data_IF_092535393482
#
_entry.id   IF_092535393482
#
_cell.length_a   1.000
_cell.length_b   1.000
_cell.length_c   1.000
_cell.angle_alpha   90.00
_cell.angle_beta   90.00
_cell.angle_gamma   90.00
#
_symmetry.space_group_name_H-M   'P 1'
#
loop_
_entity.id
_entity.type
_entity.pdbx_description
1 polymer ?
#
# COMPACT_ATOMS: atom_id res chain seq x y z
N UNK A 1 -12.18 -7.53 6.26
CA UNK A 1 -12.96 -6.57 6.75
C UNK A 1 -13.24 -6.51 8.48
N UNK A 2 -13.04 -7.46 9.15
CA UNK A 2 -13.20 -7.27 10.56
C UNK A 2 -11.42 -7.00 11.45
N UNK A 3 -10.13 -7.29 11.00
CA UNK A 3 -9.76 -6.27 11.95
C UNK A 3 -9.09 -5.22 10.89
N UNK A 4 -9.80 -5.21 9.92
CA UNK A 4 -9.22 -3.46 9.24
C UNK A 4 -10.73 -2.65 10.06
N UNK A 5 -11.85 -3.36 10.57
CA UNK A 5 -12.78 -2.74 11.77
C UNK A 5 -11.77 -2.55 13.16
N UNK A 6 -11.03 -3.40 13.52
CA UNK A 6 -10.51 -3.45 14.61
C UNK A 6 -9.41 -2.65 15.13
N UNK A 7 -9.02 -2.07 13.25
CA UNK A 7 -7.20 -1.43 13.30
C UNK A 7 -8.66 -0.22 13.46
N UNK A 8 -9.57 0.40 12.54
CA UNK A 8 -10.13 1.74 12.88
C UNK A 8 -11.13 1.82 13.84
N UNK A 9 -10.97 0.83 14.33
CA UNK A 9 -11.79 1.20 16.36
C UNK A 9 -10.56 1.52 17.24
N UNK A 10 -9.28 1.04 17.10
CA UNK A 10 -8.48 1.12 17.61
C UNK A 10 -7.57 2.24 16.99
N UNK A 11 -7.93 2.73 15.53
CA UNK A 11 -7.25 4.21 15.23
C UNK A 11 -7.94 5.24 15.30
N UNK A 12 -9.70 4.85 15.82
CA UNK A 12 -10.62 6.24 16.50
C UNK A 12 -9.84 6.59 17.88
N UNK A 13 -9.89 5.87 18.72
CA UNK A 13 -9.32 5.40 20.27
C UNK A 13 -7.81 5.89 20.48
N UNK A 14 -6.75 5.98 19.23
CA UNK A 14 -5.37 6.08 19.47
C UNK A 14 -4.78 7.84 18.39
N UNK A 15 -5.67 8.52 18.03
CA UNK A 15 -5.74 9.41 17.11
C UNK A 15 -4.83 10.63 17.68
N UNK A 16 -4.33 10.49 19.45
CA UNK A 16 -3.39 11.76 19.86
C UNK A 16 -2.44 11.22 20.20
N UNK A 17 -1.53 10.57 20.14
CA UNK A 17 -0.15 10.13 20.74
C UNK A 17 1.18 8.99 19.91
N UNK A 18 0.71 8.27 19.02
CA UNK A 18 1.33 6.98 19.21
C UNK A 18 1.70 6.75 17.55
N UNK A 19 2.25 7.63 16.70
CA UNK A 19 2.31 6.70 15.32
C UNK A 19 3.91 5.64 15.22
N UNK A 20 4.73 6.12 16.05
CA UNK A 20 5.75 5.09 16.35
C UNK A 20 5.42 4.02 16.79
N UNK A 21 4.44 4.36 17.87
CA UNK A 21 3.72 2.50 17.99
C UNK A 21 3.09 2.33 17.50
N UNK A 22 2.40 2.34 16.77
CA UNK A 22 1.04 1.92 16.04
C UNK A 22 2.00 1.35 14.59
N UNK A 23 3.17 2.02 14.34
CA UNK A 23 4.01 1.54 13.26
C UNK A 23 4.54 0.24 13.92
N UNK A 24 5.27 0.41 14.93
CA UNK A 24 6.00 -0.72 15.53
C UNK A 24 5.06 -2.16 15.75
N UNK A 25 3.56 -1.67 16.14
CA UNK A 25 2.59 -2.90 16.46
C UNK A 25 1.96 -3.54 14.97
N UNK A 26 1.87 -2.50 14.14
CA UNK A 26 1.55 -2.96 12.94
C UNK A 26 2.68 -4.17 12.20
N UNK A 27 4.08 -3.74 12.62
CA UNK A 27 4.84 -4.58 11.73
C UNK A 27 5.08 -5.87 12.67
N UNK A 28 4.85 -5.94 13.98
CA UNK A 28 4.93 -7.33 14.73
C UNK A 28 3.69 -8.07 14.39
N UNK A 29 2.86 -7.17 14.15
CA UNK A 29 1.36 -7.96 14.07
C UNK A 29 1.27 -8.95 12.34
N UNK A 30 2.40 -7.99 11.24
CA UNK A 30 2.97 -8.57 10.44
C UNK A 30 3.58 -9.27 10.45
N UNK A 31 4.66 -9.83 11.46
CA UNK A 31 5.38 -10.50 11.65
C UNK A 31 4.89 -12.16 11.94
N UNK A 32 3.82 -11.42 13.33
CA UNK A 32 2.72 -12.93 13.42
C UNK A 32 2.35 -13.50 12.35
N UNK A 33 1.62 -12.57 11.56
CA UNK A 33 0.68 -13.20 10.34
C UNK A 33 2.08 -13.73 9.35
N UNK A 34 3.16 -13.44 8.85
CA UNK A 34 4.07 -14.62 8.22
C UNK A 34 4.37 -15.79 8.96
N UNK A 35 4.12 -15.85 10.55
CA UNK A 35 5.04 -17.01 11.61
C UNK A 35 3.42 -17.93 11.09
N UNK A 36 2.42 -16.98 11.37
CA UNK A 36 1.07 -18.30 11.51
C UNK A 36 1.41 -19.13 9.67
N UNK A 37 1.19 -18.17 8.78
CA UNK A 37 1.63 -18.63 7.49
C UNK A 37 2.67 -20.24 7.10
N UNK A 38 3.68 -19.67 7.89
CA UNK A 38 4.87 -20.60 7.94
C UNK A 38 4.68 -21.77 8.71
N UNK A 39 3.70 -21.59 9.57
CA UNK A 39 3.26 -22.84 10.37
C UNK A 39 2.61 -23.70 9.79
N UNK A 40 1.15 -23.46 9.12
CA UNK A 40 1.00 -23.94 8.41
C UNK A 40 1.04 -24.68 7.32
N UNK A 41 2.37 -24.08 6.46
CA UNK A 41 3.10 -24.47 5.63
C UNK A 41 3.86 -25.60 5.69
N UNK A 42 4.48 -25.81 6.41
CA UNK A 42 5.30 -26.99 7.48
C UNK A 42 4.52 -28.15 8.16
N UNK A 43 2.89 -27.75 8.42
CA UNK A 43 2.40 -28.43 8.65
C UNK A 43 1.49 -29.39 7.72
N UNK A 44 0.98 -28.81 6.61
CA UNK A 44 0.20 -28.84 5.35
C UNK A 44 0.75 -29.09 4.26
N UNK A 45 0.87 -29.95 3.15
CA UNK A 45 0.36 -29.38 1.51
C UNK A 45 -0.17 -28.94 1.11
N UNK A 46 -0.36 -27.12 1.15
CA UNK A 46 -1.20 -26.42 0.26
C UNK A 46 -2.11 -27.38 -0.85
N UNK A 47 -1.18 -28.36 -1.57
CA UNK A 47 -2.06 -28.94 -2.99
C UNK A 47 -3.13 -29.69 -2.30
N UNK A 48 -2.76 -30.11 -0.93
CA UNK A 48 -4.35 -31.15 -0.27
C UNK A 48 -5.01 -30.36 0.30
N UNK A 49 -5.13 -28.84 0.61
CA UNK A 49 -5.56 -28.11 1.60
C UNK A 49 -7.39 -27.73 1.45
N UNK A 50 -7.93 -28.43 1.87
CA UNK A 50 -9.40 -27.78 2.36
C UNK A 50 -9.67 -26.66 2.94
N UNK A 51 -10.86 -26.32 2.62
CA UNK A 51 -11.41 -24.92 3.79
C UNK A 51 -11.94 -25.24 4.97
N UNK A 52 -12.21 -26.48 5.46
CA UNK A 52 -12.28 -27.03 6.56
C UNK A 52 -11.19 -27.27 7.52
N UNK A 53 -10.05 -27.18 6.92
CA UNK A 53 -8.69 -27.71 7.67
C UNK A 53 -8.35 -26.48 8.39
N UNK A 54 -7.75 -26.52 9.99
CA UNK A 54 -7.21 -25.64 10.86
C UNK A 54 -6.16 -24.53 9.62
N UNK A 55 -4.88 -25.42 8.78
CA UNK A 55 -4.13 -25.00 7.88
C UNK A 55 -4.91 -24.20 7.26
N UNK A 56 -6.01 -24.33 6.69
CA UNK A 56 -6.84 -22.93 5.95
C UNK A 56 -7.01 -22.00 6.69
N UNK A 57 -7.31 -21.92 7.87
CA UNK A 57 -7.75 -20.63 8.91
C UNK A 57 -6.57 -20.26 9.04
N UNK A 58 -5.57 -20.53 9.15
CA UNK A 58 -4.09 -20.15 9.79
C UNK A 58 -3.45 -19.48 8.53
N UNK A 59 -3.57 -20.28 7.31
CA UNK A 59 -3.10 -19.42 6.15
C UNK A 59 -3.79 -18.06 6.32
N UNK A 60 -5.93 -18.47 5.90
CA UNK A 60 -6.51 -17.08 5.82
C UNK A 60 -6.09 -16.24 7.24
N UNK A 61 -5.82 -15.97 8.47
CA UNK A 61 -5.61 -15.24 9.12
C UNK A 61 -4.20 -14.62 9.21
N UNK A 62 -3.19 -15.81 8.77
CA UNK A 62 -1.79 -15.61 8.94
C UNK A 62 -1.78 -14.20 7.34
N UNK A 63 -2.13 -14.33 6.41
CA UNK A 63 -2.36 -13.74 5.24
C UNK A 63 -2.66 -12.06 5.87
N UNK A 64 -4.25 -12.08 6.44
CA UNK A 64 -4.66 -11.25 7.20
C UNK A 64 -3.72 -10.09 7.50
N UNK A 65 -2.94 -10.98 8.91
CA UNK A 65 -2.10 -10.26 9.33
C UNK A 65 -0.70 -9.62 9.08
N UNK A 66 -0.42 -10.81 7.58
CA UNK A 66 0.68 -9.95 6.94
C UNK A 66 0.44 -8.53 6.08
N UNK A 67 -0.76 -8.59 6.16
CA UNK A 67 -1.17 -7.62 5.11
C UNK A 67 -1.40 -5.90 6.32
N UNK A 68 -1.08 -5.94 7.77
CA UNK A 68 -0.84 -4.82 8.57
C UNK A 68 0.25 -4.02 8.08
N UNK A 69 1.25 -4.25 7.85
CA UNK A 69 2.30 -3.87 7.29
C UNK A 69 2.20 -2.65 6.53
N UNK A 70 1.47 -3.22 5.04
CA UNK A 70 1.28 -2.34 3.93
C UNK A 70 -0.11 -1.30 4.96
N UNK A 71 -0.50 -1.47 5.62
CA UNK A 71 -1.73 -0.26 6.14
C UNK A 71 -1.02 0.77 7.07
N UNK A 72 0.33 0.80 6.96
CA UNK A 72 1.28 1.81 7.93
C UNK A 72 1.14 2.84 7.52
N UNK A 73 0.21 3.59 7.28
CA UNK A 73 0.48 4.84 6.32
C UNK A 73 0.76 6.07 7.77
N UNK A 74 0.93 5.84 8.34
CA UNK A 74 1.34 6.40 9.93
C UNK A 74 2.58 6.67 9.64
N UNK A 75 3.52 6.01 9.12
CA UNK A 75 4.83 6.17 8.77
C UNK A 75 5.29 7.20 8.04
N UNK A 76 4.81 7.42 6.78
CA UNK A 76 4.73 8.21 5.88
C UNK A 76 3.95 9.62 5.98
N UNK A 77 3.23 9.62 6.99
CA UNK A 77 2.90 10.72 7.21
C UNK A 77 3.63 11.09 7.99
N UNK A 78 4.45 10.68 8.85
CA UNK A 78 5.35 11.10 10.08
C UNK A 78 6.66 11.49 9.14
N UNK A 79 7.00 10.29 8.02
CA UNK A 79 8.44 11.04 7.24
C UNK A 79 7.85 12.03 6.81
N UNK A 80 6.97 12.60 6.26
CA UNK A 80 6.50 13.83 5.47
C UNK A 80 6.50 15.12 6.62
N UNK A 81 6.72 14.74 7.63
CA UNK A 81 7.01 15.88 8.66
C UNK A 81 8.28 16.08 8.78
N UNK A 82 9.24 14.90 8.58
CA UNK A 82 10.52 15.40 9.15
C UNK A 82 10.85 16.35 7.83
N UNK A 83 10.16 16.54 6.95
CA UNK A 83 10.86 17.34 5.62
C UNK A 83 9.89 18.80 5.17
N UNK A 84 10.65 19.52 4.45
CA UNK A 84 9.75 20.75 4.26
C UNK A 84 8.52 20.57 3.34
N UNK A 85 7.25 21.65 3.53
CA UNK A 85 6.13 20.78 2.83
C UNK A 85 6.25 21.52 1.39
N UNK A 86 7.64 21.89 0.91
CA UNK A 86 7.89 22.40 -0.12
C UNK A 86 7.95 21.28 -1.23
N UNK A 87 8.54 20.19 -0.99
CA UNK A 87 9.13 19.04 -1.21
C UNK A 87 8.87 17.94 -0.56
N UNK A 88 7.40 17.79 -0.16
CA UNK A 88 7.07 16.56 0.55
C UNK A 88 6.58 15.78 -0.70
N UNK A 89 5.64 16.17 -1.55
CA UNK A 89 5.68 15.05 -3.10
C UNK A 89 6.65 14.23 -3.41
N UNK A 90 8.05 14.99 -3.78
CA UNK A 90 9.25 14.20 -3.85
C UNK A 90 9.99 13.40 -3.20
N UNK A 91 9.87 14.02 -1.76
CA UNK A 91 10.55 12.88 -0.35
C UNK A 91 9.37 11.39 -0.35
N UNK A 92 8.06 11.69 -0.48
CA UNK A 92 7.08 10.40 -0.56
C UNK A 92 7.48 9.46 -2.14
N UNK A 93 7.40 10.57 -3.33
CA UNK A 93 7.36 9.51 -4.45
C UNK A 93 8.86 8.82 -4.15
N UNK A 94 10.40 9.23 -4.12
CA UNK A 94 11.53 8.61 -3.35
C UNK A 94 10.57 7.57 -2.57
N UNK A 95 10.63 7.23 -1.63
CA UNK A 95 10.10 6.50 -0.19
C UNK A 95 9.09 5.55 -1.05
N UNK A 96 8.03 5.97 -1.48
CA UNK A 96 7.49 4.80 -2.42
C UNK A 96 7.55 3.96 -3.60
N UNK A 97 8.38 5.29 -4.20
CA UNK A 97 8.78 4.40 -5.32
C UNK A 97 10.10 3.34 -5.10
N UNK A 98 11.09 3.34 -3.78
CA UNK A 98 11.70 2.79 -3.37
C UNK A 98 11.17 1.20 -2.86
N UNK A 99 10.19 1.35 -2.05
CA UNK A 99 9.23 0.40 -1.66
C UNK A 99 8.46 -0.54 -2.73
N UNK A 100 8.28 0.02 -3.86
CA UNK A 100 7.29 -0.38 -4.97
C UNK A 100 7.94 -1.51 -5.77
N UNK A 101 9.88 -0.77 -5.85
CA UNK A 101 10.69 -1.63 -7.17
C UNK A 101 11.25 -2.62 -6.14
N UNK A 102 11.20 -2.43 -4.82
CA UNK A 102 11.28 -3.64 -3.88
C UNK A 102 10.45 -4.58 -4.14
N UNK A 103 9.32 -4.58 -3.76
CA UNK A 103 7.99 -5.54 -4.08
C UNK A 103 7.71 -6.32 -5.35
N UNK A 104 7.91 -5.59 -6.37
CA UNK A 104 8.46 -5.85 -7.77
C UNK A 104 9.31 -6.71 -7.68
N UNK A 105 10.60 -6.33 -7.44
CA UNK A 105 11.64 -7.31 -8.05
C UNK A 105 11.52 -8.58 -7.02
N UNK A 106 11.22 -8.90 -5.50
CA UNK A 106 11.22 -9.53 -4.58
C UNK A 106 10.22 -10.62 -5.04
N UNK A 107 9.16 -9.99 -6.26
CA UNK A 107 8.12 -11.10 -6.48
C UNK A 107 8.39 -11.80 -7.82
N UNK A 108 9.56 -11.60 -8.50
CA UNK A 108 10.32 -11.81 -9.83
C UNK A 108 11.69 -12.61 -8.86
N UNK A 109 12.18 -12.51 -8.42
CA UNK A 109 13.35 -12.71 -7.99
C UNK A 109 12.98 -14.07 -7.08
N UNK A 110 11.83 -14.04 -6.07
CA UNK A 110 11.18 -15.09 -5.00
C UNK A 110 10.70 -16.55 -6.62
N UNK A 111 10.41 -16.17 -8.14
CA UNK A 111 9.45 -17.13 -7.94
C UNK A 111 10.62 -17.99 -9.04
N UNK A 112 11.40 -17.20 -9.39
CA UNK A 112 12.82 -17.61 -10.25
C UNK A 112 13.44 -18.73 -9.08
N UNK A 113 13.22 -18.15 -7.84
CA UNK A 113 14.65 -19.18 -6.85
C UNK A 113 13.18 -20.42 -6.81
N UNK A 114 12.07 -19.99 -6.65
CA UNK A 114 11.27 -21.45 -6.80
C UNK A 114 11.30 -22.92 -7.70
N UNK A 115 11.51 -22.41 -9.16
CA UNK A 115 11.49 -22.63 -10.64
C UNK A 115 12.91 -23.36 -10.34
N UNK A 116 14.19 -22.88 -9.22
CA UNK A 116 15.25 -23.47 -9.75
C UNK A 116 15.54 -23.99 -8.56
N UNK A 117 14.76 -24.85 -7.60
CA UNK A 117 14.58 -25.71 -6.79
C UNK A 117 14.65 -24.96 -5.37
N UNK A 118 14.60 -24.03 -4.98
CA UNK A 118 13.87 -23.20 -3.67
C UNK A 118 12.26 -23.88 -3.24
N UNK A 119 12.30 -24.50 -2.16
CA UNK A 119 10.98 -24.94 -1.37
C UNK A 119 10.15 -23.85 -1.50
N UNK A 120 8.98 -23.21 -1.21
CA UNK A 120 8.19 -22.62 -0.77
C UNK A 120 8.27 -22.40 0.65
N UNK A 121 8.70 -23.19 1.80
CA UNK A 121 9.18 -23.23 2.45
C UNK A 121 10.48 -22.22 2.67
N UNK A 122 11.34 -22.76 2.03
CA UNK A 122 12.64 -22.09 1.86
C UNK A 122 12.15 -20.27 1.61
N UNK A 123 10.95 -20.12 0.88
CA UNK A 123 10.84 -18.59 0.07
C UNK A 123 10.37 -18.16 1.67
N UNK A 124 9.18 -18.81 2.29
CA UNK A 124 9.21 -17.63 3.57
C UNK A 124 10.10 -18.00 4.37
N UNK A 125 11.29 -18.89 4.99
CA UNK A 125 12.28 -18.49 5.65
C UNK A 125 12.87 -17.49 4.98
N UNK A 126 13.61 -17.23 3.58
CA UNK A 126 13.92 -15.42 4.02
C UNK A 126 12.84 -14.70 3.99
N UNK A 127 11.68 -14.66 3.81
CA UNK A 127 10.63 -13.57 4.66
C UNK A 127 10.88 -13.27 6.05
N UNK A 128 11.19 -14.33 6.82
CA UNK A 128 11.30 -14.38 8.36
C UNK A 128 12.38 -13.36 8.19
N UNK A 129 13.46 -14.22 7.92
CA UNK A 129 15.01 -13.48 8.19
C UNK A 129 14.85 -11.99 7.75
N UNK A 130 14.13 -11.47 6.34
CA UNK A 130 14.11 -10.11 6.85
C UNK A 130 13.31 -9.44 7.71
N UNK A 131 12.30 -10.07 8.27
CA UNK A 131 11.59 -9.24 9.52
C UNK A 131 12.52 -9.24 10.69
N UNK A 132 12.87 -10.70 10.67
CA UNK A 132 14.30 -10.55 12.19
C UNK A 132 15.41 -9.48 12.19
N UNK A 133 15.55 -9.00 10.48
CA UNK A 133 16.25 -7.95 10.73
C UNK A 133 16.07 -6.38 10.81
N UNK A 134 14.54 -6.66 9.66
CA UNK A 134 14.01 -5.09 9.93
C UNK A 134 13.34 -4.31 11.05
N UNK A 135 12.78 -5.38 11.97
CA UNK A 135 11.96 -5.40 13.29
C UNK A 135 12.79 -4.43 14.16
N UNK A 136 13.94 -5.27 14.23
CA UNK A 136 14.90 -4.65 15.47
C UNK A 136 15.22 -3.29 14.98
N UNK A 137 15.87 -3.17 13.83
CA UNK A 137 15.85 -1.96 13.16
C UNK A 137 15.29 -0.31 13.05
N UNK A 138 13.91 -0.99 12.60
CA UNK A 138 12.83 -0.03 12.95
C UNK A 138 12.44 0.18 14.38
N UNK A 139 12.77 -0.95 15.51
CA UNK A 139 12.89 -0.44 16.87
C UNK A 139 13.73 0.65 17.51
N UNK A 140 15.17 0.49 16.76
CA UNK A 140 15.99 1.33 17.17
C UNK A 140 15.74 2.52 16.08
N UNK A 141 15.89 2.60 15.54
CA UNK A 141 16.10 3.92 13.87
C UNK A 141 15.08 4.88 14.02
N UNK A 142 13.26 4.07 14.02
CA UNK A 142 12.53 4.79 13.91
C UNK A 142 11.90 5.70 15.63
N UNK A 143 12.32 7.32 14.43
CA UNK A 143 12.02 8.24 15.84
C UNK A 143 10.95 9.09 15.35
N UNK A 144 10.25 9.36 16.41
CA UNK A 144 9.36 10.78 16.43
C UNK A 144 9.74 12.16 15.85
N UNK A 145 8.69 12.98 15.40
CA UNK A 145 9.18 14.31 15.16
C UNK A 145 9.54 14.99 16.28
N UNK A 146 10.08 16.22 15.99
CA UNK A 146 10.70 16.85 17.12
C UNK A 146 9.41 17.50 17.91
N UNK A 147 8.41 17.88 17.15
CA UNK A 147 6.87 18.51 18.10
C UNK A 147 6.69 17.22 18.26
N UNK A 148 6.07 16.32 17.82
CA UNK A 148 5.76 14.54 18.54
C UNK A 148 6.15 14.63 20.05
N UNK A 149 7.32 14.35 20.11
CA UNK A 149 8.27 14.16 21.14
C UNK A 149 8.00 15.39 22.64
N UNK A 150 7.89 16.73 22.19
CA UNK A 150 7.61 17.98 23.03
C UNK A 150 6.45 17.56 23.44
N UNK A 151 5.24 16.67 22.60
CA UNK A 151 3.92 16.94 23.08
C UNK A 151 4.22 16.15 23.79
N UNK A 152 4.70 14.41 23.91
CA UNK A 152 4.99 13.54 24.72
C UNK A 152 5.24 13.77 26.38
N UNK A 153 6.24 15.25 26.27
CA UNK A 153 6.97 15.63 27.52
C UNK A 153 5.89 16.59 27.94
N UNK A 154 4.13 16.55 27.59
CA UNK A 154 3.54 17.18 27.47
C UNK A 154 3.73 18.76 27.59
N UNK A 155 4.25 19.24 26.92
CA UNK A 155 4.34 20.61 26.78
C UNK A 155 3.15 21.07 25.73
N UNK A 156 2.69 22.24 26.01
CA UNK A 156 2.06 22.87 25.64
C UNK A 156 2.10 23.71 23.91
N UNK A 157 1.25 22.89 23.17
CA UNK A 157 1.09 22.72 21.91
C UNK A 157 1.64 24.20 21.09
N UNK A 158 1.57 25.25 21.64
CA UNK A 158 2.19 26.59 21.32
C UNK A 158 4.04 26.61 21.54
N UNK A 159 4.31 26.24 22.65
CA UNK A 159 5.60 26.06 22.99
C UNK A 159 6.46 25.21 22.33
N UNK A 160 5.62 23.67 22.36
CA UNK A 160 6.00 22.98 21.44
C UNK A 160 6.37 22.68 20.06
N UNK A 161 5.08 24.06 19.58
CA UNK A 161 5.50 24.54 17.94
C UNK A 161 6.73 25.25 17.84
N UNK A 162 6.65 26.65 18.59
CA UNK A 162 8.23 27.29 18.48
C UNK A 162 9.26 26.17 18.64
N UNK A 163 9.80 25.29 19.76
CA UNK A 163 10.81 24.93 20.06
C UNK A 163 11.26 23.79 18.67
N UNK A 164 9.94 22.96 17.94
CA UNK A 164 9.89 22.43 17.03
C UNK A 164 10.39 22.89 15.98
N UNK A 165 10.11 24.31 15.37
CA UNK A 165 10.38 24.76 14.67
C UNK A 165 12.28 25.55 14.47
N UNK A 166 12.62 25.73 16.10
CA UNK A 166 13.87 26.31 16.34
C UNK A 166 14.37 25.06 16.20
N UNK A 167 14.33 23.74 16.33
CA UNK A 167 14.76 22.05 15.95
C UNK A 167 15.02 21.93 14.65
N UNK A 168 14.44 22.72 13.70
CA UNK A 168 14.88 22.62 12.34
C UNK A 168 13.22 21.82 11.68
N UNK A 169 12.33 21.35 12.55
CA UNK A 169 10.51 21.63 11.93
C UNK A 169 10.10 22.37 10.96
N UNK A 170 10.19 22.15 9.53
CA UNK A 170 9.53 23.25 9.13
C UNK A 170 8.00 23.14 8.65
N UNK A 171 7.59 21.75 8.60
CA UNK A 171 6.18 21.42 8.33
C UNK A 171 5.29 21.32 9.69
N UNK A 172 4.55 21.52 9.88
CA UNK A 172 3.17 22.03 11.20
C UNK A 172 2.04 21.74 10.14
N UNK A 173 1.00 21.02 11.33
CA UNK A 173 -0.51 21.09 10.85
C UNK A 173 -1.04 22.00 10.78
N UNK A 174 -1.60 22.47 10.08
CA UNK A 174 -2.73 23.67 9.84
C UNK A 174 -4.28 23.46 10.72
N UNK A 175 -4.84 24.79 10.56
CA UNK A 175 -5.85 24.90 11.01
C UNK A 175 -6.79 25.25 9.33
N UNK A 176 -7.55 24.19 9.56
CA UNK A 176 -8.37 24.51 8.29
C UNK A 176 -10.25 23.12 8.36
N UNK A 177 -10.90 23.78 7.99
CA UNK A 177 -12.29 23.30 7.93
C UNK A 177 -12.28 22.11 6.90
N UNK A 178 -13.06 20.89 7.14
CA UNK A 178 -13.59 19.86 6.89
C UNK A 178 -14.06 19.33 5.80
N UNK A 179 -13.69 19.08 4.47
CA UNK A 179 -14.60 18.78 3.57
C UNK A 179 -14.86 17.25 2.92
N UNK A 180 -16.24 16.59 2.91
CA UNK A 180 -16.37 15.54 2.76
C UNK A 180 -15.73 14.75 1.38
N UNK A 181 -14.91 13.63 1.08
CA UNK A 181 -15.10 12.75 0.08
C UNK A 181 -14.59 11.36 0.27
N UNK A 182 -15.07 10.80 -0.75
CA UNK A 182 -15.06 8.91 -0.68
C UNK A 182 -14.03 8.45 -2.41
N UNK A 183 -14.39 7.20 -2.48
CA UNK A 183 -13.85 6.22 -2.69
C UNK A 183 -12.75 5.68 -3.11
N UNK A 184 -12.17 4.71 -4.07
CA UNK A 184 -11.68 3.36 -3.87
C UNK A 184 -11.27 2.90 -5.66
N UNK A 185 -10.14 2.43 -5.70
CA UNK A 185 -9.78 1.37 -7.19
C UNK A 185 -8.72 1.02 -6.75
N UNK A 186 -8.27 -0.68 -7.61
CA UNK A 186 -8.90 -1.07 -8.38
C UNK A 186 -7.78 -2.10 -8.72
N UNK A 187 -7.07 -2.78 -10.39
CA UNK A 187 -8.02 -3.78 -10.85
C UNK A 187 -6.23 -4.71 -11.39
N UNK A 188 -6.21 -6.07 -11.38
CA UNK A 188 -5.03 -6.61 -12.45
C UNK A 188 -5.02 -8.09 -12.80
N UNK A 189 -5.55 -8.22 -11.60
CA UNK A 189 -5.05 -10.13 -11.73
C UNK A 189 -6.44 -11.70 -12.46
N UNK A 190 -7.14 -11.00 -13.10
CA UNK A 190 -8.00 -12.09 -13.49
C UNK A 190 -8.36 -12.10 -15.02
N UNK A 191 -7.22 -11.51 -16.01
CA UNK A 191 -8.18 -11.12 -17.62
C UNK A 191 -7.18 -12.42 -18.31
N UNK A 192 -6.32 -12.62 -18.42
CA UNK A 192 -4.95 -13.38 -19.25
C UNK A 192 -4.98 -14.65 -18.65
N UNK A 193 -5.10 -15.31 -19.80
CA UNK A 193 -4.67 -16.77 -19.40
C UNK A 193 -2.72 -17.18 -19.26
N UNK A 194 -1.98 -16.34 -18.72
CA UNK A 194 -0.78 -15.87 -18.70
C UNK A 194 -0.24 -16.90 -17.56
N UNK A 195 0.84 -17.23 -17.92
CA UNK A 195 1.56 -17.86 -16.88
C UNK A 195 2.03 -17.12 -15.21
N UNK A 196 2.15 -18.05 -14.63
CA UNK A 196 2.19 -17.18 -13.08
C UNK A 196 3.61 -16.38 -13.56
N UNK A 197 4.94 -16.82 -14.20
CA UNK A 197 5.88 -16.00 -14.25
C UNK A 197 5.78 -15.07 -15.09
N UNK A 198 4.98 -15.11 -16.49
CA UNK A 198 4.77 -13.25 -17.24
C UNK A 198 3.79 -12.18 -15.83
N UNK A 199 3.00 -12.97 -15.17
CA UNK A 199 2.07 -12.41 -14.59
C UNK A 199 3.30 -11.82 -13.48
N UNK A 200 3.65 -12.55 -13.03
CA UNK A 200 5.52 -11.53 -12.36
C UNK A 200 6.45 -10.81 -12.76
N UNK A 201 6.56 -10.93 -14.26
CA UNK A 201 7.37 -10.36 -15.30
C UNK A 201 6.63 -9.22 -15.19
N UNK A 202 5.17 -8.93 -15.76
CA UNK A 202 4.55 -7.72 -15.87
C UNK A 202 4.11 -7.25 -14.58
N UNK A 203 4.29 -7.30 -13.28
CA UNK A 203 4.21 -6.65 -12.07
C UNK A 203 5.55 -6.28 -11.38
N UNK A 204 6.61 -6.63 -12.18
CA UNK A 204 7.64 -5.90 -12.08
C UNK A 204 8.18 -5.00 -13.41
N UNK A 205 7.78 -5.30 -14.32
CA UNK A 205 7.14 -4.28 -15.14
C UNK A 205 6.63 -2.70 -15.04
N UNK A 206 5.63 -3.05 -14.72
CA UNK A 206 4.61 -1.99 -13.94
C UNK A 206 5.46 -1.62 -12.73
N UNK A 207 5.99 -2.06 -11.57
CA UNK A 207 6.37 -1.62 -10.33
C UNK A 207 7.91 -0.70 -10.87
N UNK A 208 8.69 -0.86 -11.57
CA UNK A 208 9.70 -0.30 -12.37
C UNK A 208 8.94 1.12 -12.66
N UNK A 209 7.57 1.31 -13.92
CA UNK A 209 7.58 2.10 -14.08
C UNK A 209 7.16 3.11 -13.20
N UNK A 210 6.28 2.42 -12.53
CA UNK A 210 5.57 3.02 -10.94
C UNK A 210 6.46 3.94 -9.79
N UNK A 211 7.75 3.27 -10.11
CA UNK A 211 8.60 3.50 -8.97
C UNK A 211 9.13 4.97 -9.57
N UNK A 212 9.62 4.81 -10.88
CA UNK A 212 10.07 6.20 -11.84
C UNK A 212 9.30 7.00 -12.33
N UNK A 213 7.79 6.70 -12.33
CA UNK A 213 6.73 8.05 -12.27
C UNK A 213 6.35 8.12 -10.84
N UNK A 214 6.58 8.00 -9.85
CA UNK A 214 5.94 8.20 -8.65
C UNK A 214 7.28 9.63 -8.13
N UNK A 215 8.43 9.45 -8.21
CA UNK A 215 9.47 10.66 -8.68
C UNK A 215 9.38 12.10 -8.94
N UNK A 216 9.16 11.66 -10.24
CA UNK A 216 8.59 12.59 -11.71
C UNK A 216 7.66 13.26 -11.04
N UNK A 217 5.81 12.39 -10.70
CA UNK A 217 5.01 13.06 -10.37
C UNK A 217 5.32 13.54 -9.02
N UNK A 218 5.96 12.91 -7.66
CA UNK A 218 5.99 14.04 -6.49
C UNK A 218 6.25 15.38 -6.57
N UNK A 219 7.77 15.37 -8.06
CA UNK A 219 8.75 16.44 -8.21
C UNK A 219 7.70 17.94 -8.74
N UNK A 220 6.20 16.96 -9.09
CA UNK A 220 5.46 17.74 -10.32
C UNK A 220 4.46 18.39 -9.17
N UNK A 221 4.17 17.14 -8.40
CA UNK A 221 3.42 17.94 -6.93
C UNK A 221 4.04 18.70 -6.42
N UNK A 222 5.35 18.94 -6.21
CA UNK A 222 5.75 19.94 -5.35
C UNK A 222 5.97 21.49 -5.43
N UNK A 223 5.54 21.32 -7.00
CA UNK A 223 5.27 22.90 -7.75
C UNK A 223 3.54 22.99 -7.74
N UNK A 224 2.89 22.31 -7.66
CA UNK A 224 0.90 22.56 -7.40
C UNK A 224 0.82 22.36 -5.99
N UNK A 225 -0.44 22.22 -6.16
CA UNK A 225 -1.05 21.78 -4.96
C UNK A 225 -1.54 20.56 -4.53
N UNK A 226 -1.25 19.60 -3.17
CA UNK A 226 -1.79 18.45 -2.95
C UNK A 226 -3.29 18.26 -3.70
N UNK A 227 -4.41 19.11 -3.10
CA UNK A 227 -5.38 19.29 -4.27
C UNK A 227 -5.88 19.00 -5.76
N UNK A 228 -5.04 20.07 -6.08
CA UNK A 228 -4.86 19.34 -7.95
C UNK A 228 -4.07 18.50 -8.12
N UNK A 229 -3.49 18.27 -7.47
CA UNK A 229 -2.07 16.49 -8.41
C UNK A 229 -3.71 15.56 -7.79
N UNK A 230 -4.56 15.32 -6.57
CA UNK A 230 -5.06 14.38 -7.07
C UNK A 230 -6.63 14.67 -7.65
N UNK A 231 -6.90 15.22 -8.25
CA UNK A 231 -7.78 15.72 -9.49
C UNK A 231 -7.06 15.70 -10.52
N UNK A 232 -6.05 15.89 -11.20
CA UNK A 232 -5.19 15.38 -12.74
C UNK A 232 -5.42 13.83 -12.42
N UNK A 233 -5.37 13.34 -10.90
CA UNK A 233 -4.91 11.87 -11.32
C UNK A 233 -6.07 11.23 -11.56
N UNK A 234 -6.69 11.57 -10.94
CA UNK A 234 -8.51 11.11 -11.21
C UNK A 234 -8.79 11.09 -12.50
N UNK A 235 -8.43 12.10 -13.32
CA UNK A 235 -8.68 12.19 -14.54
C UNK A 235 -7.92 10.95 -15.59
N UNK A 236 -6.32 11.50 -15.22
CA UNK A 236 -5.69 10.60 -15.67
C UNK A 236 -5.59 8.77 -15.42
N UNK A 237 -6.40 8.10 -14.29
CA UNK A 237 -6.75 6.72 -14.17
C UNK A 237 -7.72 6.68 -14.84
N UNK A 238 -8.80 7.47 -14.69
CA UNK A 238 -10.27 7.33 -15.66
C UNK A 238 -9.39 6.84 -17.42
N UNK A 239 -8.57 7.73 -17.71
CA UNK A 239 -8.39 7.68 -19.26
C UNK A 239 -7.27 6.69 -19.37
N UNK A 240 -6.64 6.16 -18.17
CA UNK A 240 -5.76 4.80 -18.08
C UNK A 240 -7.03 3.47 -18.45
N UNK A 241 -7.75 3.55 -17.00
CA UNK A 241 -8.64 2.36 -17.11
C UNK A 241 -10.06 2.12 -18.69
N UNK A 242 -10.14 3.18 -19.27
CA UNK A 242 -10.60 3.52 -20.44
C UNK A 242 -9.75 2.49 -21.60
N UNK A 243 -8.27 3.31 -21.80
CA UNK A 243 -7.16 2.47 -22.49
C UNK A 243 -7.26 1.10 -22.45
N UNK A 244 -7.04 0.55 -20.97
CA UNK A 244 -7.10 -0.37 -20.51
C UNK A 244 -8.53 -1.51 -21.14
N UNK A 245 -9.47 -1.08 -21.01
CA UNK A 245 -10.55 -1.61 -21.58
C UNK A 245 -10.51 -2.26 -22.75
N UNK A 246 -10.12 -0.70 -24.22
CA UNK A 246 -10.14 -1.00 -25.22
C UNK A 246 -8.73 -2.18 -25.36
N UNK A 247 -8.11 -2.34 -24.61
CA UNK A 247 -6.62 -3.03 -25.00
C UNK A 247 -7.03 -4.34 -24.90
N UNK A 248 -8.20 -5.35 -25.48
CA UNK A 248 -8.51 -6.43 -25.29
C UNK A 248 -8.23 -7.08 -26.59
N UNK A 249 -7.24 -6.96 -26.75
CA UNK A 249 -6.62 -7.32 -27.85
C UNK A 249 -5.95 -8.57 -27.22
N UNK A 250 -5.33 -9.87 -27.51
CA UNK A 250 -4.96 -11.23 -26.84
C UNK A 250 -3.47 -11.03 -26.31
N UNK A 251 -2.33 -9.67 -26.62
CA UNK A 251 -1.09 -9.34 -26.19
C UNK A 251 -1.21 -8.67 -25.18
N UNK A 252 -0.82 -9.55 -24.29
CA UNK A 252 -0.37 -8.20 -23.01
C UNK A 252 0.98 -7.22 -23.36
N UNK A 253 1.64 -7.39 -24.20
CA UNK A 253 2.95 -6.23 -24.80
C UNK A 253 2.27 -5.40 -25.79
N UNK A 254 0.70 -5.54 -26.13
CA UNK A 254 0.04 -4.29 -26.92
C UNK A 254 1.17 -3.36 -26.40
N UNK A 255 0.74 -2.44 -27.57
CA UNK A 255 1.17 -0.64 -27.21
C UNK A 255 -0.04 -0.19 -26.24
N UNK A 256 -1.17 -0.49 -26.51
CA UNK A 256 -2.17 0.17 -25.87
C UNK A 256 -2.11 -0.01 -24.38
N UNK A 257 -2.22 -1.48 -24.29
CA UNK A 257 -1.58 -2.46 -22.99
C UNK A 257 -0.48 -1.60 -21.91
N UNK A 258 0.61 -1.58 -22.75
CA UNK A 258 1.95 -0.89 -21.87
C UNK A 258 1.85 0.78 -22.13
N UNK A 259 0.56 1.45 -22.98
CA UNK A 259 0.09 2.78 -22.78
C UNK A 259 -0.56 3.05 -21.66
N UNK A 260 -1.27 2.31 -21.27
CA UNK A 260 -2.58 2.08 -20.06
C UNK A 260 -1.61 2.07 -18.96
N UNK A 261 -0.97 1.01 -19.08
CA UNK A 261 -0.03 0.63 -17.41
C UNK A 261 0.47 2.05 -16.82
N UNK A 262 1.28 2.65 -18.40
CA UNK A 262 1.88 4.07 -18.13
C UNK A 262 1.32 5.00 -17.98
N UNK A 263 -0.24 5.41 -18.11
CA UNK A 263 -0.96 6.48 -17.62
C UNK A 263 -1.27 5.94 -16.22
N UNK A 264 -1.31 4.58 -16.03
CA UNK A 264 -2.33 4.21 -14.45
C UNK A 264 -1.43 4.53 -13.68
N UNK A 265 0.33 4.20 -13.79
CA UNK A 265 1.55 4.33 -12.88
C UNK A 265 1.48 6.09 -12.79
N UNK A 266 1.74 6.83 -13.98
CA UNK A 266 1.30 8.38 -13.73
C UNK A 266 -0.01 8.58 -12.49
N UNK A 267 -0.74 8.37 -12.59
CA UNK A 267 -2.19 8.92 -12.47
C UNK A 267 -2.41 8.15 -10.74
N UNK A 268 -1.75 7.16 -10.49
CA UNK A 268 -1.19 6.66 -9.13
C UNK A 268 -0.01 7.43 -8.55
N UNK A 269 1.11 7.90 -9.04
CA UNK A 269 2.11 9.22 -8.43
C UNK A 269 1.51 9.97 -8.39
N UNK A 270 0.49 10.53 -9.20
CA UNK A 270 -0.19 11.95 -8.50
C UNK A 270 -1.08 11.95 -7.51
N UNK A 271 -1.56 10.65 -7.66
CA UNK A 271 -2.38 10.26 -6.56
C UNK A 271 -1.75 10.49 -5.01
N UNK A 272 -0.71 9.66 -4.97
CA UNK A 272 0.22 8.84 -3.77
C UNK A 272 0.66 10.51 -3.49
N UNK A 273 0.97 11.44 -4.02
CA UNK A 273 2.09 12.61 -3.96
C UNK A 273 1.13 13.78 -3.37
N UNK A 274 -0.21 13.76 -4.23
CA UNK A 274 -1.37 14.70 -3.87
C UNK A 274 -1.77 14.47 -2.62
N UNK A 275 -2.07 13.46 -2.25
CA UNK A 275 -3.00 12.91 -0.78
C UNK A 275 -1.76 12.78 0.18
N UNK A 276 -0.90 12.74 0.53
CA UNK A 276 0.05 13.39 1.70
C UNK A 276 0.19 14.81 1.87
N UNK A 277 0.75 15.41 0.58
CA UNK A 277 0.90 17.05 0.34
C UNK A 277 -0.97 17.80 1.45
N UNK A 278 -1.61 16.88 0.77
CA UNK A 278 -2.70 17.57 1.27
C UNK A 278 -3.16 16.92 2.32
N UNK A 279 -2.83 15.97 2.64
CA UNK A 279 -3.00 15.48 4.29
C UNK A 279 -2.72 16.62 5.53
N UNK A 280 -1.24 17.25 5.31
CA UNK A 280 -0.95 17.54 5.92
C UNK A 280 -1.31 19.15 6.54
N UNK A 281 -2.37 19.58 5.21
CA UNK A 281 -3.01 20.51 5.05
C UNK A 281 -4.39 20.32 5.89
N UNK A 282 -4.35 19.40 6.64
CA UNK A 282 -5.29 18.73 7.53
C UNK A 282 -5.32 18.98 8.92
N UNK A 283 -6.07 19.65 9.91
CA UNK A 283 -5.99 19.58 11.63
C UNK A 283 -5.42 18.40 12.43
N UNK A 284 -4.20 18.85 12.96
CA UNK A 284 -3.28 18.07 14.08
C UNK A 284 -4.25 16.49 14.52
N UNK A 285 -5.39 17.27 14.73
CA UNK A 285 -6.06 16.34 16.11
C UNK A 285 -6.93 15.35 15.47
N UNK A 286 -7.00 15.08 13.89
CA UNK A 286 -7.53 14.16 13.15
C UNK A 286 -6.29 13.61 12.05
N UNK A 287 -5.02 14.50 11.87
CA UNK A 287 -4.16 14.07 10.66
C UNK A 287 -3.91 12.14 10.53
N UNK A 288 -3.82 11.74 11.67
CA UNK A 288 -3.08 10.20 12.30
C UNK A 288 -5.11 9.39 11.38
N UNK A 289 -5.58 9.66 11.61
CA UNK A 289 -7.33 9.44 11.60
C UNK A 289 -7.58 9.63 10.33
N UNK A 290 -7.10 10.58 9.56
CA UNK A 290 -7.60 10.78 7.83
C UNK A 290 -6.54 9.70 7.61
N UNK A 291 -5.04 9.98 7.80
CA UNK A 291 -4.24 8.82 7.09
C UNK A 291 -4.65 7.19 7.12
N UNK A 292 -4.95 7.12 8.63
CA UNK A 292 -5.73 5.72 8.80
C UNK A 292 -7.11 5.39 7.46
N UNK A 293 -7.97 6.02 7.43
CA UNK A 293 -9.14 6.35 6.76
C UNK A 293 -8.70 5.75 5.27
N UNK A 294 -7.41 7.05 4.60
CA UNK A 294 -7.35 6.78 3.56
C UNK A 294 -6.71 5.43 2.94
N UNK A 295 -5.90 5.04 4.41
CA UNK A 295 -4.81 3.74 4.37
C UNK A 295 -5.82 2.53 4.22
N UNK A 296 -6.88 2.63 5.27
CA UNK A 296 -8.10 1.54 5.42
C UNK A 296 -9.26 1.29 4.29
N UNK A 297 -9.58 2.32 3.54
CA UNK A 297 -10.27 2.05 2.43
C UNK A 297 -9.03 1.98 1.35
N UNK A 298 -7.78 2.48 1.03
CA UNK A 298 -7.11 1.95 0.03
C UNK A 298 -6.74 0.07 -0.17
N UNK A 299 -6.21 -0.07 1.49
CA UNK A 299 -6.18 -1.60 1.63
C UNK A 299 -7.48 -2.44 1.23
N UNK A 300 -8.59 -2.10 1.69
CA UNK A 300 -10.09 -2.74 1.35
C UNK A 300 -10.38 -2.83 -0.29
N UNK A 301 -9.31 -2.09 -1.25
CA UNK A 301 -9.50 -1.70 -2.09
C UNK A 301 -9.05 -3.18 -3.38
N UNK A 302 -8.39 -4.05 -2.46
CA UNK A 302 -7.64 -5.30 -3.11
C UNK A 302 -8.69 -6.29 -2.96
N UNK A 303 -9.12 -6.69 -2.03
CA UNK A 303 -9.83 -7.62 -1.32
C UNK A 303 -11.27 -7.61 -2.51
N UNK A 304 -11.45 -6.26 -2.13
CA UNK A 304 -13.05 -5.80 -2.70
C UNK A 304 -13.08 -5.71 -4.11
N UNK A 305 -12.26 -5.48 -4.78
CA UNK A 305 -11.78 -5.94 -6.19
C UNK A 305 -11.72 -7.10 -6.56
N UNK A 306 -10.93 -8.50 -5.62
CA UNK A 306 -10.91 -9.28 -5.80
C UNK A 306 -12.02 -10.58 -5.77
N UNK A 307 -13.15 -9.77 -5.08
CA UNK A 307 -14.47 -10.51 -4.82
C UNK A 307 -15.39 -10.28 -6.49
N UNK A 308 -15.10 -8.84 -6.59
CA UNK A 308 -15.87 -8.07 -7.70
C UNK A 308 -15.61 -8.85 -8.80
N UNK A 309 -13.95 -9.45 -9.18
CA UNK A 309 -13.21 -9.85 -10.00
C UNK A 309 -13.69 -11.23 -10.04
N UNK A 310 -13.47 -12.31 -9.46
CA UNK A 310 -13.77 -13.36 -8.94
C UNK A 310 -15.49 -13.77 -9.46
N UNK A 311 -16.37 -13.07 -9.59
CA UNK A 311 -17.58 -12.71 -9.52
C UNK A 311 -18.27 -12.79 -10.97
N UNK A 312 -17.54 -11.90 -11.49
CA UNK A 312 -17.48 -11.34 -13.16
C UNK A 312 -16.73 -12.61 -13.85
N UNK A 313 -15.71 -13.35 -13.28
CA UNK A 313 -15.27 -14.38 -14.12
C UNK A 313 -16.28 -15.84 -14.00
N UNK A 314 -16.57 -16.39 -13.11
CA UNK A 314 -17.59 -16.72 -12.54
C UNK A 314 -18.74 -16.73 -13.42
N UNK A 315 -19.37 -15.56 -13.71
CA UNK A 315 -20.34 -15.34 -14.63
C UNK A 315 -20.09 -15.26 -15.74
N UNK A 316 -19.35 -15.14 -16.73
CA UNK A 316 -18.89 -15.33 -17.89
C UNK A 316 -18.30 -16.73 -18.43
N UNK A 317 -17.90 -17.44 -17.10
CA UNK A 317 -17.97 -18.90 -17.67
C UNK A 317 -19.37 -19.74 -17.40
N UNK A 318 -19.98 -19.54 -16.71
CA UNK A 318 -21.20 -19.53 -16.51
C UNK A 318 -21.87 -19.28 -18.26
N UNK A 319 -22.01 -18.00 -18.63
CA UNK A 319 -22.30 -17.70 -20.15
C UNK A 319 -21.99 -18.22 -21.08
N UNK A 320 -20.74 -19.00 -20.71
CA UNK A 320 -19.88 -19.74 -22.12
C UNK A 320 -20.69 -20.86 -22.05
N UNK A 321 -20.56 -21.30 -21.20
CA UNK A 321 -20.69 -22.82 -21.16
C UNK A 321 -22.55 -22.98 -21.12
N UNK A 322 -23.77 -22.08 -21.07
CA UNK A 322 -24.78 -21.73 -21.83
C UNK A 322 -24.32 -21.75 -23.41
N UNK A 323 -23.79 -21.25 -23.41
CA UNK A 323 -23.40 -21.09 -25.26
C UNK A 323 -23.40 -22.02 -26.26
N UNK A 324 -22.40 -22.86 -24.90
CA UNK A 324 -22.07 -23.86 -26.12
C UNK A 324 -22.59 -25.71 -25.86
N UNK A 325 -23.85 -25.48 -24.63
CA UNK A 325 -25.25 -26.54 -24.89
C UNK A 325 -26.38 -25.94 -25.79
N UNK A 326 -26.09 -25.21 -26.98
CA UNK A 326 -27.03 -24.71 -27.98
C UNK A 326 -26.18 -25.02 -29.10
#
# INVERSE_FOLDING_TARGET
MFAAIICFGIGLTTVTLLGQTMARAELLLSFIGVIFMFIALLSKDIATLKPSDEQFALLVIGSFLSGSAIANFQLIVEMVMWYPLEIAGTVQGIFAGIGNLFLGAFGLILINCLQNGLSLIGGYIIVLVLFVITLPLTYIYLQKTPLTQLIDQKMEENKATIIAEFCGQQNFPSKFHIIKSNYLKGYIMAYHKTTVYEALFQNFTFSCITSFTRVFTGYLTDKITGFLSTQISLIIIIISSLILSFSQSNSPHSFMHIGGLLFLAIGIGFMMAGNYKWIVEIRYNHILAIGMLAGFFGALGGPILYLLLSYFLQLQEQLFQQQIKY
#
